data_IF_351649503449
#
_entry.id   IF_351649503449
#
_cell.length_a   1.000
_cell.length_b   1.000
_cell.length_c   1.000
_cell.angle_alpha   90.00
_cell.angle_beta   90.00
_cell.angle_gamma   90.00
#
_symmetry.space_group_name_H-M   'P 1'
#
loop_
_entity.id
_entity.type
_entity.pdbx_description
1 polymer ?
#
# COMPACT_ATOMS: atom_id res chain seq x y z
N UNK A 1 4.03 -54.56 18.99
CA UNK A 1 4.54 -55.80 18.05
C UNK A 1 3.23 -56.55 17.71
N UNK A 2 3.04 -56.31 15.98
CA UNK A 2 2.93 -55.03 14.73
C UNK A 2 1.92 -55.38 13.79
N UNK A 3 1.14 -54.20 13.75
CA UNK A 3 1.11 -53.66 11.95
C UNK A 3 0.79 -54.73 11.00
N UNK A 4 -0.28 -53.99 10.96
CA UNK A 4 -1.09 -53.65 10.17
C UNK A 4 -1.30 -54.33 8.28
N UNK A 5 -1.90 -53.44 7.74
CA UNK A 5 -2.55 -53.66 6.21
C UNK A 5 -2.84 -54.58 5.51
N UNK A 6 -4.55 -54.76 4.88
CA UNK A 6 -5.25 -54.82 4.09
C UNK A 6 -5.78 -53.51 3.36
N UNK A 7 -4.90 -52.92 2.01
CA UNK A 7 -5.17 -52.23 1.47
C UNK A 7 -6.78 -52.47 0.41
N UNK A 8 -7.11 -52.27 0.23
CA UNK A 8 -8.03 -51.64 -0.85
C UNK A 8 -8.63 -50.51 -1.36
N UNK A 9 -7.97 -50.33 -2.54
CA UNK A 9 -8.00 -49.00 -3.82
C UNK A 9 -9.36 -48.64 -3.84
N UNK A 10 -9.23 -47.37 -3.78
CA UNK A 10 -10.89 -47.06 -4.62
C UNK A 10 -10.73 -45.44 -5.09
N UNK A 11 -10.32 -45.20 -5.99
CA UNK A 11 -10.31 -43.85 -6.92
C UNK A 11 -11.92 -42.91 -6.98
N UNK A 12 -11.21 -41.94 -6.48
CA UNK A 12 -12.22 -40.90 -6.79
C UNK A 12 -13.66 -41.03 -7.39
N UNK A 13 -14.80 -40.37 -6.13
CA UNK A 13 -16.16 -39.87 -6.70
C UNK A 13 -16.14 -39.09 -5.99
N UNK A 14 -16.74 -37.65 -6.83
CA UNK A 14 -17.18 -36.68 -6.24
C UNK A 14 -18.19 -36.86 -5.38
N UNK A 15 -18.25 -35.97 -4.55
CA UNK A 15 -19.77 -35.96 -3.72
C UNK A 15 -19.36 -34.52 -3.10
N UNK A 16 -20.56 -33.56 -4.07
CA UNK A 16 -21.68 -32.70 -3.26
C UNK A 16 -21.28 -32.50 -1.38
N UNK A 17 -21.71 -30.57 -1.97
CA UNK A 17 -21.60 -29.45 -0.74
C UNK A 17 -22.27 -30.57 0.49
N UNK A 18 -21.68 -30.32 1.80
CA UNK A 18 -21.67 -30.26 2.65
C UNK A 18 -21.97 -28.45 3.63
N UNK A 19 -23.18 -27.72 3.17
CA UNK A 19 -23.31 -26.50 2.80
C UNK A 19 -23.65 -26.10 4.87
N UNK A 20 -22.99 -26.17 5.44
CA UNK A 20 -22.65 -25.52 6.53
C UNK A 20 -21.70 -25.20 7.10
N UNK A 21 -20.11 -24.95 6.45
CA UNK A 21 -19.09 -24.88 6.53
C UNK A 21 -18.20 -23.50 5.78
N UNK A 22 -19.42 -23.17 4.91
CA UNK A 22 -18.53 -22.07 3.72
C UNK A 22 -18.61 -21.24 4.04
N UNK A 23 -19.44 -20.05 4.56
CA UNK A 23 -19.79 -18.75 4.82
C UNK A 23 -17.72 -18.42 5.64
N UNK A 24 -17.56 -19.05 7.11
CA UNK A 24 -16.69 -19.26 7.70
C UNK A 24 -15.11 -19.38 6.49
N UNK A 25 -15.30 -20.04 5.65
CA UNK A 25 -14.42 -20.32 5.13
C UNK A 25 -13.95 -19.25 4.60
N UNK A 26 -14.61 -19.11 3.41
CA UNK A 26 -15.29 -17.71 2.19
C UNK A 26 -14.15 -16.23 3.04
N UNK A 27 -14.45 -16.13 4.30
CA UNK A 27 -14.30 -14.82 4.97
C UNK A 27 -12.41 -15.14 5.45
N UNK A 28 -12.26 -16.21 5.90
CA UNK A 28 -10.77 -16.74 6.29
C UNK A 28 -10.40 -16.21 4.05
N UNK A 29 -10.58 -16.20 3.61
CA UNK A 29 -10.30 -16.53 2.25
C UNK A 29 -9.78 -15.51 1.61
N UNK A 30 -11.06 -14.30 1.91
CA UNK A 30 -11.10 -13.24 1.49
C UNK A 30 -10.09 -12.08 2.47
N UNK A 31 -10.27 -12.57 3.63
CA UNK A 31 -8.91 -11.77 4.70
C UNK A 31 -7.52 -12.38 4.31
N UNK A 32 -7.50 -13.19 3.55
CA UNK A 32 -6.10 -13.92 3.14
C UNK A 32 -5.72 -13.25 2.25
N UNK A 33 -6.81 -13.09 1.03
CA UNK A 33 -6.41 -12.41 -0.43
C UNK A 33 -6.14 -10.83 -0.41
N UNK A 34 -7.09 -10.19 0.38
CA UNK A 34 -7.01 -8.70 0.93
C UNK A 34 -5.82 -8.44 1.82
N UNK A 35 -5.25 -9.34 2.45
CA UNK A 35 -3.82 -8.69 3.31
C UNK A 35 -2.91 -9.28 2.31
N UNK A 36 -2.64 -10.13 1.32
CA UNK A 36 -1.50 -10.06 0.21
C UNK A 36 -1.78 -9.68 -0.66
N UNK A 37 -2.85 -8.79 -1.08
CA UNK A 37 -3.27 -7.39 -1.77
C UNK A 37 -2.64 -6.31 -1.38
N UNK A 38 -2.66 -5.49 0.08
CA UNK A 38 -2.32 -4.69 0.77
C UNK A 38 -0.91 -4.86 0.65
N UNK A 39 -0.42 -6.15 0.99
CA UNK A 39 1.28 -5.83 1.11
C UNK A 39 1.74 -5.75 -0.38
N UNK A 40 1.44 -6.36 -1.79
CA UNK A 40 2.01 -6.40 -2.50
C UNK A 40 1.80 -4.81 -3.13
N UNK A 41 0.81 -4.42 -3.07
CA UNK A 41 0.37 -2.86 -3.44
C UNK A 41 1.43 -1.37 -2.73
N UNK A 42 1.00 -1.57 -0.79
CA UNK A 42 2.23 -0.84 -0.67
C UNK A 42 3.23 -1.28 -0.59
N UNK A 43 4.08 -3.02 -0.48
CA UNK A 43 5.87 -2.46 -1.25
C UNK A 43 5.88 -1.71 -2.39
N UNK A 44 4.91 -2.11 -3.07
CA UNK A 44 5.21 -1.70 -4.74
C UNK A 44 4.61 -0.02 -4.74
N UNK A 45 4.04 0.74 -3.97
CA UNK A 45 4.30 2.07 -3.74
C UNK A 45 5.83 2.25 -3.51
N UNK A 46 5.94 1.70 -2.06
CA UNK A 46 7.22 2.22 -1.75
C UNK A 46 8.17 2.15 -2.41
N UNK A 47 8.65 0.94 -3.29
CA UNK A 47 9.58 0.74 -4.43
C UNK A 47 9.31 1.44 -5.69
N UNK A 48 8.47 2.13 -6.22
CA UNK A 48 8.29 3.08 -7.12
C UNK A 48 8.83 4.22 -6.55
N UNK A 49 8.56 4.59 -5.82
CA UNK A 49 8.73 6.43 -5.27
C UNK A 49 10.63 5.94 -4.73
N UNK A 50 10.61 5.32 -3.74
CA UNK A 50 11.72 4.71 -3.23
C UNK A 50 13.07 4.79 -4.16
N UNK A 51 13.05 3.95 -4.93
CA UNK A 51 13.91 4.06 -6.15
C UNK A 51 14.02 5.04 -7.46
N UNK A 52 12.90 6.14 -7.27
CA UNK A 52 13.21 7.29 -8.36
C UNK A 52 13.88 8.11 -7.65
N UNK A 53 14.83 8.56 -8.84
CA UNK A 53 15.88 9.57 -9.11
C UNK A 53 15.93 10.21 -10.07
N UNK A 54 15.51 11.15 -10.40
CA UNK A 54 15.63 12.26 -11.62
C UNK A 54 16.77 13.76 -11.61
N UNK A 55 17.45 13.37 -12.33
CA UNK A 55 18.75 14.81 -12.10
C UNK A 55 18.26 15.45 -13.76
N UNK A 56 18.04 17.03 -13.08
CA UNK A 56 18.14 17.76 -14.59
C UNK A 56 18.28 19.16 -14.80
N UNK A 57 19.12 19.48 -15.61
CA UNK A 57 19.61 20.45 -15.74
C UNK A 57 18.88 21.78 -15.70
N UNK A 58 19.34 22.87 -14.81
CA UNK A 58 18.49 23.90 -14.89
C UNK A 58 18.89 24.92 -15.06
N UNK A 59 19.01 25.80 -16.15
CA UNK A 59 19.45 27.27 -16.72
C UNK A 59 18.97 28.22 -15.42
N UNK A 60 20.07 29.07 -14.57
CA UNK A 60 19.76 29.88 -13.35
C UNK A 60 20.59 31.34 -14.15
N UNK A 61 20.01 32.11 -14.27
CA UNK A 61 20.01 33.70 -14.67
C UNK A 61 20.30 34.51 -13.19
N UNK A 62 21.36 34.22 -13.09
CA UNK A 62 22.00 35.08 -11.75
C UNK A 62 21.30 36.50 -11.65
N UNK A 63 22.14 37.62 -13.10
CA UNK A 63 21.19 38.78 -13.52
C UNK A 63 21.15 38.60 -15.04
N UNK A 64 20.06 39.66 -15.41
CA UNK A 64 19.76 39.67 -16.71
C UNK A 64 21.02 39.50 -18.04
N UNK A 65 22.31 40.12 -17.39
CA UNK A 65 23.39 40.57 -18.22
C UNK A 65 24.12 39.39 -18.16
N UNK A 66 24.60 38.44 -17.54
CA UNK A 66 25.16 36.91 -17.71
C UNK A 66 24.51 35.88 -18.61
N UNK A 67 25.45 34.92 -18.85
CA UNK A 67 25.05 33.86 -19.75
C UNK A 67 24.45 32.99 -18.41
N UNK A 68 23.34 32.03 -18.91
CA UNK A 68 22.53 31.40 -17.88
C UNK A 68 23.44 30.09 -17.22
N UNK A 69 24.09 29.84 -15.96
CA UNK A 69 24.32 28.83 -15.65
C UNK A 69 23.50 27.51 -15.40
N UNK A 70 24.10 26.65 -15.87
CA UNK A 70 23.64 25.37 -15.77
C UNK A 70 23.47 24.36 -14.66
N UNK A 71 22.95 24.13 -13.59
CA UNK A 71 23.06 23.80 -12.30
C UNK A 71 22.28 21.99 -12.67
N UNK A 72 23.15 21.07 -12.27
CA UNK A 72 22.08 20.06 -12.06
C UNK A 72 21.50 20.20 -10.68
N UNK A 73 20.07 20.20 -10.94
CA UNK A 73 19.36 20.03 -9.88
C UNK A 73 18.53 18.97 -9.75
N UNK A 74 18.43 18.21 -8.71
CA UNK A 74 18.44 16.46 -8.34
C UNK A 74 16.86 16.52 -7.52
N UNK A 75 15.65 16.44 -8.33
CA UNK A 75 14.73 15.87 -7.52
C UNK A 75 15.04 14.41 -6.67
N UNK A 76 14.98 14.02 -6.19
CA UNK A 76 14.92 13.15 -5.16
C UNK A 76 13.55 12.95 -4.09
N UNK A 77 12.61 11.60 -4.01
CA UNK A 77 12.11 11.78 -2.41
C UNK A 77 12.11 11.68 -1.55
N UNK A 78 13.94 12.02 -0.96
CA UNK A 78 13.96 12.57 0.55
C UNK A 78 14.27 13.60 0.71
N UNK A 79 14.06 14.40 -0.51
CA UNK A 79 14.35 15.85 -0.39
C UNK A 79 12.83 17.07 -0.03
N UNK A 80 11.79 15.95 -0.50
CA UNK A 80 10.24 16.47 0.43
C UNK A 80 9.56 15.43 1.40
N UNK A 81 9.35 16.47 2.24
CA UNK A 81 9.58 15.89 3.68
C UNK A 81 8.15 15.09 3.94
N UNK A 82 7.12 15.35 2.16
CA UNK A 82 5.44 14.63 2.61
C UNK A 82 6.18 13.40 1.61
N UNK A 83 6.91 13.28 0.61
CA UNK A 83 7.45 11.94 0.11
C UNK A 83 8.17 11.15 0.98
N UNK A 84 9.15 11.56 1.65
CA UNK A 84 9.35 10.76 2.85
C UNK A 84 8.72 9.85 3.90
N UNK A 85 7.46 10.68 4.11
CA UNK A 85 6.68 10.45 5.28
C UNK A 85 5.58 9.39 4.32
N UNK A 86 5.55 9.46 3.08
CA UNK A 86 4.27 8.68 2.12
C UNK A 86 4.83 7.39 2.30
N UNK A 87 6.78 7.33 1.79
CA UNK A 87 7.43 5.97 1.66
C UNK A 87 7.77 5.28 3.19
N UNK A 88 7.58 6.32 3.96
CA UNK A 88 7.79 5.67 5.29
C UNK A 88 6.12 4.85 5.81
N UNK A 89 4.94 5.76 5.86
CA UNK A 89 3.92 5.30 5.92
C UNK A 89 3.85 3.85 5.15
N UNK A 90 4.16 3.71 3.77
CA UNK A 90 3.88 2.30 3.02
C UNK A 90 4.40 1.47 3.35
N UNK A 91 6.01 1.58 3.85
CA UNK A 91 7.20 0.70 5.14
C UNK A 91 6.69 0.26 6.18
N UNK A 92 5.77 1.29 6.70
CA UNK A 92 5.42 0.36 7.99
C UNK A 92 4.01 0.05 7.79
N UNK A 93 2.99 -0.09 6.77
CA UNK A 93 1.84 -0.71 6.46
C UNK A 93 2.44 -2.15 5.96
N UNK A 94 4.11 -2.42 5.02
CA UNK A 94 3.74 -3.31 4.50
C UNK A 94 5.02 -4.32 5.81
N UNK A 95 5.62 -4.14 6.30
CA UNK A 95 6.01 -4.54 7.87
C UNK A 95 4.66 -5.17 8.52
N UNK A 96 3.84 -4.35 8.63
CA UNK A 96 2.65 -4.67 9.52
C UNK A 96 1.94 -5.70 8.78
N UNK A 97 1.86 -5.19 7.89
CA UNK A 97 1.24 -7.00 6.79
C UNK A 97 1.67 -8.00 7.02
N UNK A 98 3.03 -8.12 6.60
CA UNK A 98 3.85 -9.45 6.95
C UNK A 98 3.54 -9.89 7.97
N UNK A 99 3.52 -9.31 8.83
CA UNK A 99 3.26 -9.82 10.83
C UNK A 99 2.20 -9.71 10.73
N UNK A 100 1.24 -9.03 10.26
CA UNK A 100 -0.27 -9.75 10.02
C UNK A 100 -0.60 -11.14 9.57
N UNK A 101 0.31 -11.49 8.16
CA UNK A 101 0.13 -12.85 7.61
C UNK A 101 0.38 -13.49 8.43
N UNK A 102 1.89 -13.47 8.64
CA UNK A 102 2.39 -14.92 9.32
C UNK A 102 1.49 -15.38 10.83
N UNK A 103 0.84 -13.93 11.55
CA UNK A 103 -0.11 -14.31 12.61
C UNK A 103 -1.26 -15.28 12.33
N UNK A 104 -2.00 -14.89 10.88
CA UNK A 104 -3.06 -15.46 10.35
C UNK A 104 -2.67 -16.86 9.48
N UNK A 105 -1.72 -16.80 9.61
CA UNK A 105 -1.14 -18.65 8.84
C UNK A 105 -0.73 -19.29 9.99
N UNK A 106 -0.15 -18.49 11.28
CA UNK A 106 0.07 -19.22 12.51
C UNK A 106 -1.39 -19.92 12.98
N UNK A 107 -0.67 -19.96 14.54
CA UNK A 107 -1.67 -20.18 15.42
C UNK A 107 -2.17 -19.15 16.15
N UNK A 108 -3.63 -18.91 15.40
CA UNK A 108 -4.32 -17.49 16.14
C UNK A 108 -4.37 -18.31 17.67
N UNK A 109 -4.00 -17.19 18.71
CA UNK A 109 -4.47 -17.19 19.86
C UNK A 109 -5.69 -16.59 19.68
N UNK A 110 -6.52 -16.75 21.00
CA UNK A 110 -7.74 -16.10 21.54
C UNK A 110 -7.55 -14.57 21.74
N UNK A 111 -7.97 -13.50 21.14
CA UNK A 111 -8.18 -12.65 21.36
C UNK A 111 -7.04 -11.64 20.59
N UNK A 112 -6.31 -12.26 19.86
CA UNK A 112 -5.14 -11.10 18.82
C UNK A 112 -6.14 -10.76 17.37
N UNK A 113 -7.47 -11.24 17.17
CA UNK A 113 -8.13 -10.48 16.22
C UNK A 113 -8.61 -9.25 16.35
N UNK A 114 -8.88 -9.23 18.12
CA UNK A 114 -9.20 -7.09 18.13
C UNK A 114 -7.93 -6.40 17.68
N UNK A 115 -6.73 -6.80 18.24
CA UNK A 115 -5.45 -6.20 18.30
C UNK A 115 -5.31 -5.62 16.71
N UNK A 116 -5.37 -7.20 15.86
CA UNK A 116 -5.10 -7.05 14.37
C UNK A 116 -6.45 -5.80 13.64
N UNK A 117 -7.42 -6.09 14.34
CA UNK A 117 -8.53 -4.67 13.75
C UNK A 117 -7.90 -3.54 14.13
N UNK A 118 -7.45 -3.64 15.58
CA UNK A 118 -7.21 -2.05 16.01
C UNK A 118 -5.92 -1.54 15.02
N UNK A 119 -5.20 -2.30 14.73
CA UNK A 119 -3.95 -1.75 13.45
C UNK A 119 -4.24 -1.56 12.08
N UNK A 120 -5.12 -2.66 12.03
CA UNK A 120 -5.83 -2.53 10.35
C UNK A 120 -5.95 -1.46 10.39
N UNK A 121 -7.13 -0.70 11.43
CA UNK A 121 -7.52 0.72 11.46
C UNK A 121 -6.44 2.14 10.97
N UNK A 122 -5.77 1.47 12.23
CA UNK A 122 -4.35 2.77 12.60
C UNK A 122 -3.59 2.88 10.75
N UNK A 123 -3.54 1.79 10.20
CA UNK A 123 -3.18 1.64 8.68
C UNK A 123 -3.59 2.25 7.95
N UNK A 124 -5.22 2.29 8.00
CA UNK A 124 -5.67 3.19 6.84
C UNK A 124 -5.77 5.00 7.12
N UNK A 125 -5.38 4.97 8.19
CA UNK A 125 -5.53 6.49 8.91
C UNK A 125 -4.02 6.92 8.62
N UNK A 126 -3.09 6.26 8.73
CA UNK A 126 -1.73 6.46 8.71
C UNK A 126 -1.63 6.62 7.05
N UNK A 127 -1.94 5.78 6.23
CA UNK A 127 -1.51 5.32 4.38
C UNK A 127 -2.42 6.73 3.77
N UNK A 128 -3.74 6.98 4.53
CA UNK A 128 -4.66 7.93 3.72
C UNK A 128 -4.08 9.64 4.38
N UNK A 129 -3.90 9.72 5.93
CA UNK A 129 -3.30 10.68 5.79
C UNK A 129 -1.67 11.08 4.96
N UNK A 130 -0.93 10.01 4.72
CA UNK A 130 0.28 9.99 3.99
C UNK A 130 0.32 10.34 2.46
N UNK A 131 -0.96 9.99 1.77
CA UNK A 131 -1.40 9.86 0.43
C UNK A 131 -2.04 11.47 0.52
N UNK A 132 -2.54 11.83 1.27
CA UNK A 132 -3.08 13.21 0.94
C UNK A 132 -1.85 14.44 1.45
N UNK A 133 -0.97 14.37 2.10
CA UNK A 133 0.67 14.81 1.97
C UNK A 133 0.76 14.78 0.66
N UNK A 134 1.37 13.84 0.22
CA UNK A 134 2.07 13.52 -1.04
C UNK A 134 1.45 14.00 -1.89
N UNK A 135 0.07 14.17 -2.36
CA UNK A 135 -0.45 14.50 -3.35
C UNK A 135 -1.02 16.24 -3.12
N UNK A 136 -1.08 16.93 -2.43
CA UNK A 136 -0.91 18.00 -1.81
C UNK A 136 0.52 18.54 -2.60
N UNK A 137 1.26 18.26 -2.02
CA UNK A 137 2.57 18.39 -2.42
C UNK A 137 2.70 18.41 -3.88
N UNK A 138 2.33 16.91 -4.57
CA UNK A 138 1.88 16.50 -5.69
C UNK A 138 1.36 18.08 -6.81
N UNK A 139 0.38 18.21 -6.17
CA UNK A 139 -0.41 19.50 -6.70
C UNK A 139 0.40 20.60 -7.20
N UNK A 140 1.27 21.12 -6.20
CA UNK A 140 1.88 22.30 -5.67
C UNK A 140 2.98 22.30 -7.12
N UNK A 141 3.78 21.29 -6.57
CA UNK A 141 5.10 20.31 -7.97
C UNK A 141 4.04 20.68 -9.55
N UNK A 142 2.68 20.07 -9.69
CA UNK A 142 1.73 20.33 -11.10
C UNK A 142 1.86 22.22 -11.20
N UNK A 143 0.65 22.37 -10.29
CA UNK A 143 0.24 23.87 -10.61
C UNK A 143 1.43 25.11 -9.95
N UNK A 144 2.25 25.06 -9.19
CA UNK A 144 3.07 25.89 -8.71
C UNK A 144 1.96 26.68 -8.00
N UNK A 145 2.87 28.13 -7.11
CA UNK A 145 2.44 28.88 -6.60
C UNK A 145 3.02 30.16 -6.73
N UNK A 146 2.84 31.38 -6.97
CA UNK A 146 3.50 32.31 -7.32
C UNK A 146 3.49 33.09 -6.35
N UNK A 147 2.78 33.29 -5.24
CA UNK A 147 2.68 33.73 -4.00
C UNK A 147 3.76 33.48 -3.38
N UNK A 148 4.03 32.25 -3.10
CA UNK A 148 5.57 31.79 -2.21
C UNK A 148 6.45 31.42 -3.07
N UNK A 149 6.77 31.75 -4.90
CA UNK A 149 8.04 31.48 -5.56
C UNK A 149 7.90 29.46 -5.78
N UNK A 150 6.43 29.46 -5.57
CA UNK A 150 6.92 27.80 -6.16
C UNK A 150 6.64 27.43 -7.61
N UNK A 151 8.05 27.50 -8.26
CA UNK A 151 7.72 26.88 -9.35
C UNK A 151 7.31 25.45 -9.96
N UNK A 152 6.52 25.44 -11.06
CA UNK A 152 6.19 24.07 -12.11
C UNK A 152 7.25 23.17 -11.65
N UNK A 153 7.45 22.33 -11.15
CA UNK A 153 8.71 21.06 -10.92
C UNK A 153 8.46 20.65 -11.63
N UNK A 154 6.93 19.97 -12.01
CA UNK A 154 6.73 18.57 -12.90
C UNK A 154 6.73 18.96 -14.26
N UNK A 155 6.85 20.32 -15.27
CA UNK A 155 7.19 20.60 -16.17
C UNK A 155 8.35 20.03 -16.15
N UNK A 156 9.37 20.10 -15.23
CA UNK A 156 11.30 19.83 -15.74
C UNK A 156 11.15 18.26 -14.93
N UNK A 157 10.52 17.43 -14.36
CA UNK A 157 10.96 16.36 -14.08
C UNK A 157 9.46 15.51 -14.10
N UNK A 158 9.34 15.28 -15.28
CA UNK A 158 7.81 14.98 -15.61
C UNK A 158 7.96 13.53 -15.46
N UNK A 159 9.14 12.92 -15.93
CA UNK A 159 9.09 11.29 -15.21
C UNK A 159 9.22 10.96 -13.83
N UNK A 160 9.31 11.76 -13.12
CA UNK A 160 9.45 11.65 -11.77
C UNK A 160 7.92 11.72 -11.33
N UNK A 161 7.19 12.90 -11.62
CA UNK A 161 6.01 12.85 -11.24
C UNK A 161 5.38 12.14 -11.81
N UNK A 162 5.34 11.41 -13.19
CA UNK A 162 4.61 10.70 -13.39
C UNK A 162 4.44 8.69 -12.47
N UNK A 163 6.07 8.94 -12.23
CA UNK A 163 6.23 7.74 -10.75
C UNK A 163 5.86 7.90 -9.95
N UNK A 164 5.43 9.42 -9.20
CA UNK A 164 4.87 9.37 -8.24
C UNK A 164 3.47 9.45 -8.06
N UNK A 165 2.57 9.56 -9.25
CA UNK A 165 1.64 9.56 -9.38
C UNK A 165 0.85 8.30 -9.56
N UNK A 166 1.74 7.33 -10.22
CA UNK A 166 1.13 6.00 -10.19
C UNK A 166 1.36 5.29 -9.14
N UNK A 167 2.59 5.77 -8.23
CA UNK A 167 2.78 5.33 -6.67
C UNK A 167 1.91 5.37 -5.88
N UNK A 168 1.18 6.51 -6.05
CA UNK A 168 0.10 7.32 -5.35
C UNK A 168 -0.71 6.54 -5.52
N UNK A 169 -1.48 6.35 -6.51
CA UNK A 169 -2.82 5.65 -7.05
C UNK A 169 -2.35 4.10 -6.32
N UNK A 170 -1.29 3.34 -6.68
CA UNK A 170 -1.40 2.50 -6.30
C UNK A 170 -1.20 2.02 -5.18
N UNK A 171 -0.46 3.06 -4.32
CA UNK A 171 -1.26 3.54 -2.51
C UNK A 171 -2.47 3.60 -2.04
N UNK A 172 -3.10 4.27 -2.97
CA UNK A 172 -4.42 4.36 -2.37
C UNK A 172 -5.36 3.20 -2.79
N UNK A 173 -5.21 2.59 -3.73
CA UNK A 173 -5.40 1.11 -3.52
C UNK A 173 -5.32 -0.05 -2.36
N UNK A 174 -4.16 0.34 -2.18
CA UNK A 174 -3.57 -0.56 -0.70
C UNK A 174 -4.31 0.00 0.15
N UNK A 175 -4.54 1.47 0.75
CA UNK A 175 -5.44 1.90 1.38
C UNK A 175 -6.73 1.41 1.57
N UNK A 176 -7.71 1.44 0.64
CA UNK A 176 -8.44 0.53 0.22
C UNK A 176 -9.12 -0.69 0.66
N UNK A 177 -7.47 -1.63 0.10
CA UNK A 177 -7.42 -2.81 0.29
C UNK A 177 -7.73 -2.88 2.30
N UNK A 178 -6.90 -2.12 2.86
CA UNK A 178 -7.21 -1.89 4.17
C UNK A 178 -8.48 -1.88 4.96
N UNK A 179 -9.21 -0.56 4.14
CA UNK A 179 -10.42 -0.53 4.35
C UNK A 179 -11.38 -1.64 3.99
N UNK A 180 -11.25 -2.59 3.02
CA UNK A 180 -11.85 -3.52 2.87
C UNK A 180 -11.96 -4.91 3.87
N UNK A 181 -10.74 -4.82 4.79
CA UNK A 181 -10.22 -5.75 5.85
C UNK A 181 -11.02 -5.52 6.90
N UNK A 182 -11.24 -4.02 7.53
CA UNK A 182 -12.01 -3.92 8.27
C UNK A 182 -13.72 -3.65 7.97
N UNK A 183 -14.30 -3.60 7.00
CA UNK A 183 -15.76 -3.22 6.67
C UNK A 183 -16.16 -4.91 6.31
N UNK A 184 -15.51 -6.20 5.63
CA UNK A 184 -16.25 -7.74 5.52
C UNK A 184 -16.62 -8.15 6.62
N UNK A 185 -15.69 -7.95 8.05
CA UNK A 185 -15.81 -8.97 9.05
C UNK A 185 -17.17 -8.04 9.67
N UNK A 186 -17.64 -6.94 9.37
CA UNK A 186 -18.72 -6.27 9.89
C UNK A 186 -20.05 -6.42 9.07
N UNK A 187 -19.55 -6.45 7.80
CA UNK A 187 -21.15 -6.68 6.64
C UNK A 187 -21.03 -7.65 7.15
N UNK A 188 -20.51 -8.84 6.94
CA UNK A 188 -20.98 -10.57 7.44
C UNK A 188 -21.57 -11.04 8.89
N UNK A 189 -20.85 -9.67 9.78
CA UNK A 189 -21.80 -10.06 11.06
C UNK A 189 -23.16 -9.78 11.38
N UNK A 190 -23.03 -8.32 10.42
CA UNK A 190 -24.52 -7.58 9.93
C UNK A 190 -25.56 -8.81 9.48
N UNK A 191 -24.83 -8.96 8.84
CA UNK A 191 -25.78 -10.08 7.74
C UNK A 191 -26.24 -11.40 8.45
N UNK A 192 -25.43 -12.02 9.34
CA UNK A 192 -25.57 -13.19 10.19
C UNK A 192 -26.73 -12.60 11.12
N UNK A 193 -27.16 -11.59 11.27
CA UNK A 193 -28.09 -10.69 12.35
C UNK A 193 -29.80 -10.64 12.70
N UNK A 194 -29.98 -10.75 11.01
CA UNK A 194 -31.25 -10.47 9.96
C UNK A 194 -31.65 -11.87 9.44
#
# INVERSE_FOLDING_TARGET
MDGESKGSFNVMEGSESNGKGGCGSVVRICDLVLRVLAFVLTLVAAVVIGADKQTTIVPIKLVESMPPLYVPVAAKWHYLSAFVYFVGANAIACSYTTLSLLLTLGNRRKGMETVITVFDTLMVALLFSSNGAAIAVGLLGLQGNSHVHWNKVCNLFGKFCDQVAASLFISLLGSIAFLFLLILPHLFRLKQTI
#
